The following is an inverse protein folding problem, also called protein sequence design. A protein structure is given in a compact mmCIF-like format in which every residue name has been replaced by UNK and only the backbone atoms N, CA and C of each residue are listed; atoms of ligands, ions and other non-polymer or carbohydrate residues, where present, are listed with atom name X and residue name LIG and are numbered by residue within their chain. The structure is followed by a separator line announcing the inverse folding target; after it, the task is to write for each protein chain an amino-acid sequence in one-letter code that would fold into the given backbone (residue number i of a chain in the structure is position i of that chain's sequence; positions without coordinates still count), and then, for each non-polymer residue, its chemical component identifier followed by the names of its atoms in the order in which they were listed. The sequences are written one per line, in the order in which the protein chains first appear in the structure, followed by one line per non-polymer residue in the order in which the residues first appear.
data_IF_455535897979
#
_entry.id   IF_455535897979
#
_cell.length_a   1.000
_cell.length_b   1.000
_cell.length_c   1.000
_cell.angle_alpha   90.00
_cell.angle_beta   90.00
_cell.angle_gamma   90.00
#
_symmetry.space_group_name_H-M   'P 1'
#
loop_
_entity.id
_entity.type
_entity.pdbx_description
1 polymer ?
#
# COMPACT_ATOMS: atom_id res chain seq x y z
N UNK A 1 -11.56 -8.75 -7.75
CA UNK A 1 -10.80 -7.26 -7.05
C UNK A 1 -11.24 -7.54 -5.37
N UNK A 2 -10.40 -7.86 -4.79
CA UNK A 2 -10.78 -7.92 -3.30
C UNK A 2 -9.90 -6.97 -2.67
N UNK A 3 -10.31 -6.25 -1.91
CA UNK A 3 -9.40 -5.53 -0.88
C UNK A 3 -9.01 -5.75 0.47
N UNK A 4 -7.66 -5.71 0.77
CA UNK A 4 -7.21 -6.01 1.70
C UNK A 4 -6.78 -4.89 2.86
N UNK A 5 -6.94 -4.64 4.16
CA UNK A 5 -6.79 -3.75 4.80
C UNK A 5 -5.84 -4.39 5.74
N UNK A 6 -4.74 -3.97 6.56
CA UNK A 6 -4.30 -3.93 7.83
C UNK A 6 -3.65 -2.84 8.45
N UNK A 7 -4.31 -2.91 9.62
CA UNK A 7 -4.05 -1.89 10.67
C UNK A 7 -2.29 -2.05 10.90
N UNK A 8 -1.62 -1.20 11.12
CA UNK A 8 0.01 -1.62 11.18
C UNK A 8 -0.01 -0.33 12.63
N UNK A 9 0.92 -1.03 13.27
CA UNK A 9 1.56 -0.35 14.19
C UNK A 9 2.93 -0.02 14.39
N UNK A 10 3.86 0.62 14.95
CA UNK A 10 4.99 0.84 14.08
C UNK A 10 5.20 0.42 16.29
N UNK A 11 6.64 -0.47 16.08
CA UNK A 11 7.21 -0.92 17.06
C UNK A 11 8.00 0.27 17.96
N UNK A 12 8.33 0.43 19.15
CA UNK A 12 8.73 1.40 20.26
C UNK A 12 10.01 1.70 19.74
N UNK A 13 9.99 2.99 19.51
CA UNK A 13 11.37 3.58 19.35
C UNK A 13 11.29 3.85 17.60
N UNK A 14 10.76 3.20 17.30
CA UNK A 14 10.89 3.34 15.53
C UNK A 14 10.17 4.54 15.04
N UNK A 15 11.23 5.21 14.56
CA UNK A 15 10.60 6.55 13.99
C UNK A 15 9.73 6.74 12.63
N UNK A 16 8.86 7.27 12.71
CA UNK A 16 7.56 7.09 11.40
C UNK A 16 8.30 7.69 10.43
N UNK A 17 9.36 8.74 10.26
CA UNK A 17 9.88 8.70 8.86
C UNK A 17 10.63 7.41 8.33
N UNK A 18 11.18 7.01 9.55
CA UNK A 18 12.04 5.70 8.59
C UNK A 18 10.90 4.79 8.11
N UNK A 19 9.65 4.02 8.77
CA UNK A 19 8.71 3.42 8.18
C UNK A 19 8.39 3.86 6.37
N UNK A 20 7.77 5.68 6.80
CA UNK A 20 7.31 5.94 5.82
C UNK A 20 8.59 5.99 4.42
N UNK A 21 9.85 6.48 5.03
CA UNK A 21 10.94 6.21 3.37
C UNK A 21 10.77 5.10 3.17
N UNK A 22 10.81 3.74 3.85
CA UNK A 22 11.21 2.54 3.57
C UNK A 22 9.84 1.76 3.04
N UNK A 23 8.57 2.45 2.92
CA UNK A 23 7.05 2.23 2.26
C UNK A 23 7.13 2.97 0.88
N UNK A 24 7.87 4.34 0.97
CA UNK A 24 7.74 4.99 -0.77
C UNK A 24 9.02 4.85 -1.22
N UNK A 25 10.50 4.41 -0.75
CA UNK A 25 11.40 3.71 -1.40
C UNK A 25 11.66 2.14 -1.59
N UNK A 26 10.74 1.44 -1.46
CA UNK A 26 11.03 -0.15 -0.54
C UNK A 26 9.62 -0.70 -1.44
N UNK A 27 8.56 -0.85 -0.51
CA UNK A 27 7.52 -1.48 -0.94
C UNK A 27 6.42 -0.98 -1.57
N UNK A 28 6.41 0.60 -1.92
CA UNK A 28 5.75 0.51 -3.22
C UNK A 28 6.27 0.39 -4.63
N UNK A 29 8.11 0.77 -4.45
CA UNK A 29 8.61 0.36 -5.62
C UNK A 29 8.75 -1.71 -5.86
N UNK A 30 8.64 -2.11 -5.08
CA UNK A 30 8.37 -2.87 -5.03
C UNK A 30 7.11 -3.89 -5.87
N UNK A 31 5.91 -3.21 -5.41
CA UNK A 31 4.60 -4.04 -5.93
C UNK A 31 4.52 -3.70 -7.73
N UNK A 32 5.66 -3.46 -8.44
CA UNK A 32 5.41 -3.75 -9.83
C UNK A 32 5.91 -5.60 -10.32
N UNK A 33 6.60 -6.06 -9.20
CA UNK A 33 7.09 -7.55 -8.85
C UNK A 33 5.94 -8.39 -8.58
N UNK A 34 4.71 -8.22 -8.41
CA UNK A 34 3.50 -9.30 -7.40
C UNK A 34 2.21 -8.44 -8.21
N UNK A 35 2.07 -9.43 -9.29
CA UNK A 35 1.43 -9.47 -10.30
C UNK A 35 -0.50 -9.40 -9.81
N UNK A 36 -0.30 -9.73 -8.69
CA UNK A 36 -1.87 -9.62 -8.19
C UNK A 36 -2.23 -8.46 -7.73
N UNK A 37 -1.33 -7.28 -7.38
CA UNK A 37 -1.43 -5.87 -6.92
C UNK A 37 -1.89 -5.14 -7.77
N UNK A 38 -2.85 -4.49 -7.57
CA UNK A 38 -3.89 -3.70 -8.68
C UNK A 38 -3.44 -2.45 -8.34
N UNK A 39 -3.73 -1.80 -6.72
CA UNK A 39 -3.14 -0.74 -5.97
C UNK A 39 -2.47 -0.90 -4.75
N UNK A 40 -1.83 -0.35 -4.50
CA UNK A 40 -1.58 -0.01 -3.01
C UNK A 40 -0.90 1.07 -2.46
N UNK A 41 -1.77 1.49 -1.27
CA UNK A 41 -1.46 2.50 -0.38
C UNK A 41 -1.27 2.40 0.81
N UNK A 42 -0.60 3.08 1.84
CA UNK A 42 -0.70 3.52 3.20
C UNK A 42 -0.64 4.84 3.86
N UNK A 43 -1.45 4.81 4.62
CA UNK A 43 -2.32 5.89 5.19
C UNK A 43 -1.93 6.01 6.74
N UNK A 44 -1.07 7.20 7.41
CA UNK A 44 -0.99 7.66 8.64
C UNK A 44 -2.90 7.56 8.98
N UNK A 45 -2.43 6.85 10.32
CA UNK A 45 -3.77 7.50 11.25
C UNK A 45 -3.80 8.77 11.57
N UNK A 46 -4.49 9.43 12.24
CA UNK A 46 -4.68 9.85 12.70
C UNK A 46 -4.61 10.48 14.47
N UNK A 47 -3.43 10.88 14.98
CA UNK A 47 -3.45 10.23 16.52
C UNK A 47 -4.51 10.68 17.33
N UNK A 48 -5.37 9.62 17.70
CA UNK A 48 -6.80 9.43 18.35
C UNK A 48 -6.36 10.16 20.09
N UNK A 49 -5.38 11.12 20.45
CA UNK A 49 -5.10 11.69 21.63
C UNK A 49 -4.23 10.13 22.67
N UNK A 50 -2.77 11.25 22.83
CA UNK A 50 -2.26 10.12 23.40
C UNK A 50 -1.18 9.19 22.81
N UNK A 51 0.24 9.84 23.71
CA UNK A 51 1.78 9.21 23.32
C UNK A 51 2.36 8.17 22.71
N UNK A 52 1.26 6.90 22.35
CA UNK A 52 1.44 5.64 22.12
C UNK A 52 2.11 5.32 20.77
N UNK A 53 2.53 4.57 20.18
CA UNK A 53 3.82 4.27 19.12
C UNK A 53 2.59 4.64 17.69
N UNK A 54 3.28 5.02 16.98
CA UNK A 54 2.55 5.62 15.46
C UNK A 54 1.70 4.67 15.03
N UNK A 55 0.36 5.37 13.97
CA UNK A 55 -0.08 3.68 13.47
C UNK A 55 -0.40 4.32 12.13
N UNK A 56 -0.32 3.17 11.40
CA UNK A 56 -0.43 3.23 9.55
C UNK A 56 -2.08 2.31 9.44
N UNK A 57 -2.79 2.60 8.53
CA UNK A 57 -3.58 1.41 7.54
C UNK A 57 -2.90 1.26 5.97
N UNK A 58 -3.33 0.12 5.51
CA UNK A 58 -2.79 0.25 4.25
C UNK A 58 -3.81 -0.41 3.51
N UNK A 59 -3.87 0.27 2.00
CA UNK A 59 -5.05 -0.96 1.32
C UNK A 59 -4.44 -1.38 -0.13
N UNK A 60 -4.60 -2.52 0.09
CA UNK A 60 -4.54 -3.41 -1.42
C UNK A 60 -5.64 -4.06 -2.13
N UNK A 61 -5.43 -3.50 -3.45
CA UNK A 61 -6.43 -3.79 -4.51
C UNK A 61 -5.67 -4.85 -5.09
N UNK A 62 -6.18 -6.16 -4.74
CA UNK A 62 -5.66 -7.28 -5.56
C UNK A 62 -6.94 -7.79 -6.80
N UNK A 63 -6.06 -9.00 -7.63
CA UNK A 63 -6.91 -9.40 -8.34
C UNK A 63 -7.84 -10.48 -7.57
N UNK A 64 -6.92 -11.03 -7.29
CA UNK A 64 -7.99 -11.95 -5.95
C UNK A 64 -7.32 -12.85 -5.14
N UNK A 65 -7.53 -13.40 -3.73
CA UNK A 65 -7.36 -13.89 -2.48
C UNK A 65 -6.56 -15.02 -2.93
N UNK A 66 -6.83 -16.08 -4.06
CA UNK A 66 -5.90 -16.78 -4.38
C UNK A 66 -4.54 -16.54 -5.02
N UNK A 67 -4.27 -15.31 -6.16
CA UNK A 67 -3.35 -14.87 -6.39
C UNK A 67 -2.25 -14.18 -5.59
N UNK A 68 -2.88 -13.16 -4.67
CA UNK A 68 -1.92 -12.92 -3.71
C UNK A 68 -1.47 -13.82 -2.77
N UNK A 69 -2.15 -15.05 -2.59
CA UNK A 69 -0.94 -16.30 -1.83
C UNK A 69 -0.26 -16.31 -2.31
N UNK A 70 -0.33 -16.37 -4.07
CA UNK A 70 0.94 -16.78 -4.81
C UNK A 70 1.91 -15.91 -4.65
N UNK A 71 1.73 -14.93 -4.36
CA UNK A 71 2.58 -13.54 -4.59
C UNK A 71 3.27 -13.76 -3.17
N UNK A 72 2.46 -13.96 -1.81
CA UNK A 72 3.18 -13.96 -0.22
C UNK A 72 3.89 -14.82 -0.77
N UNK A 73 4.24 -16.09 -1.28
CA UNK A 73 5.34 -16.63 -1.26
C UNK A 73 6.60 -16.65 -2.24
N UNK A 74 6.24 -15.41 -2.85
CA UNK A 74 7.75 -14.85 -3.56
C UNK A 74 8.46 -14.13 -2.57
N UNK A 75 10.00 -14.19 -3.40
CA UNK A 75 11.00 -14.02 -3.09
C UNK A 75 10.75 -12.30 -2.10
N UNK A 76 10.11 -11.46 -3.25
CA UNK A 76 10.07 -9.84 -3.17
C UNK A 76 9.42 -9.79 -2.29
N UNK A 77 8.49 -10.38 -1.64
CA UNK A 77 7.13 -10.46 -0.75
C UNK A 77 7.65 -10.29 0.07
N UNK A 78 8.32 -12.07 0.57
CA UNK A 78 8.90 -12.20 1.56
C UNK A 78 10.36 -11.43 2.46
N UNK A 79 11.19 -10.74 1.09
CA UNK A 79 11.64 -9.53 1.69
C UNK A 79 11.19 -8.73 2.18
N UNK A 80 9.98 -8.38 1.73
CA UNK A 80 8.93 -6.65 2.28
C UNK A 80 8.55 -7.39 3.78
N UNK A 81 8.14 -8.74 3.99
CA UNK A 81 8.14 -9.13 5.27
C UNK A 81 8.63 -9.08 6.27
N UNK A 82 10.46 -9.41 5.69
CA UNK A 82 11.20 -9.59 6.60
C UNK A 82 12.11 -8.00 7.62
N UNK A 83 11.88 -7.05 6.56
CA UNK A 83 11.57 -5.48 6.49
C UNK A 83 11.30 -4.65 7.56
N UNK A 84 9.32 -5.40 6.99
CA UNK A 84 8.50 -4.64 8.24
C UNK A 84 8.20 -5.26 9.07
N UNK A 85 8.58 -6.25 9.50
CA UNK A 85 8.77 -7.20 10.93
C UNK A 85 10.00 -6.06 11.86
N UNK A 86 10.82 -5.68 11.40
CA UNK A 86 12.06 -4.95 12.12
C UNK A 86 11.38 -3.79 12.36
N UNK A 87 9.98 -3.34 11.69
CA UNK A 87 9.57 -1.73 12.23
C UNK A 87 8.52 -1.73 12.89
N UNK A 88 7.40 -2.69 12.49
CA UNK A 88 5.92 -2.85 12.65
C UNK A 88 5.09 -4.21 12.81
N UNK A 89 4.01 -4.48 13.41
CA UNK A 89 3.14 -5.24 13.28
C UNK A 89 1.45 -4.64 12.69
N UNK A 90 1.01 -5.82 11.92
CA UNK A 90 -0.32 -5.68 11.25
C UNK A 90 -0.84 -6.16 12.37
N UNK A 91 -2.00 -5.53 13.06
CA UNK A 91 -2.74 -5.71 14.61
C UNK A 91 -4.34 -5.80 14.23
N UNK A 92 -4.57 -5.66 12.92
CA UNK A 92 -5.83 -6.03 12.63
C UNK A 92 -6.00 -6.38 10.99
N UNK A 93 -6.62 -7.42 10.73
CA UNK A 93 -6.83 -6.95 8.85
C UNK A 93 -8.51 -7.07 8.89
N UNK A 94 -8.66 -6.61 7.17
CA UNK A 94 -10.16 -6.58 7.19
C UNK A 94 -9.83 -7.33 5.73
N UNK A 95 -10.60 -7.82 4.71
CA UNK A 95 -11.00 -7.91 3.56
C UNK A 95 -12.28 -8.26 3.31
N UNK A 96 -12.35 -7.87 2.13
CA UNK A 96 -13.74 -7.81 1.24
C UNK A 96 -13.64 -7.36 -0.05
N UNK A 97 -14.90 -7.36 -0.55
CA UNK A 97 -15.13 -7.53 -2.18
C UNK A 97 -15.69 -6.33 -2.46
N UNK A 98 -15.37 -5.35 -3.32
CA UNK A 98 -15.85 -3.95 -3.91
C UNK A 98 -17.60 -4.13 -4.11
N UNK A 99 -18.30 -3.76 -3.11
CA UNK A 99 -19.86 -3.38 -4.03
C UNK A 99 -19.87 -2.60 -5.44
N UNK A 100 -19.93 -3.39 -6.62
CA UNK A 100 -19.76 -2.91 -8.07
C UNK A 100 -18.79 -2.06 -8.53
N UNK A 101 -18.77 -0.95 -9.64
CA UNK A 101 -17.98 -0.05 -9.69
C UNK A 101 -16.89 0.67 -8.45
N UNK A 102 -17.91 1.28 -7.53
CA UNK A 102 -17.61 1.93 -7.10
C UNK A 102 -17.55 3.55 -7.37
N UNK A 103 -16.72 4.12 -6.83
CA UNK A 103 -16.80 6.08 -7.29
C UNK A 103 -15.48 6.29 -7.09
N UNK A 104 -15.07 6.76 -8.93
CA UNK A 104 -13.37 7.24 -8.87
C UNK A 104 -13.70 8.62 -9.54
N UNK A 105 -13.15 9.83 -9.15
CA UNK A 105 -13.45 10.64 -9.80
C UNK A 105 -12.58 10.88 -11.26
N UNK A 106 -12.67 11.59 -11.88
CA UNK A 106 -12.27 11.42 -13.26
C UNK A 106 -10.78 12.34 -13.48
N UNK A 107 -10.10 12.95 -12.68
CA UNK A 107 -9.40 13.74 -12.42
C UNK A 107 -7.92 12.98 -12.09
N UNK A 108 -7.77 11.35 -11.79
CA UNK A 108 -6.35 11.06 -11.37
C UNK A 108 -5.32 10.33 -12.45
N UNK A 109 -5.85 11.21 -14.17
CA UNK A 109 -4.96 10.92 -14.67
C UNK A 109 -3.68 12.46 -15.09
N UNK A 110 -2.68 11.86 -15.07
CA UNK A 110 -1.46 13.07 -15.10
C UNK A 110 -1.67 13.36 -16.49
N UNK A 111 -0.56 14.97 -16.50
CA UNK A 111 -1.05 15.51 -17.22
C UNK A 111 -0.60 15.26 -19.17
N UNK A 112 -1.72 14.82 -20.04
CA UNK A 112 -1.05 14.59 -21.02
C UNK A 112 -0.60 15.71 -21.84
N UNK A 113 0.37 14.90 -22.45
CA UNK A 113 1.40 15.56 -23.04
C UNK A 113 0.82 16.17 -24.33
N UNK A 114 0.31 17.19 -24.44
CA UNK A 114 -0.11 17.89 -25.47
C UNK A 114 1.14 18.00 -26.71
N UNK A 115 1.68 17.31 -27.18
CA UNK A 115 1.85 17.27 -28.78
C UNK A 115 1.58 18.54 -29.61
N UNK A 116 2.48 19.71 -29.52
CA UNK A 116 2.05 20.70 -30.21
C UNK A 116 2.56 19.88 -32.05
N UNK A 117 1.40 20.33 -32.46
CA UNK A 117 1.27 20.15 -33.93
C UNK A 117 1.49 21.94 -34.14
N UNK A 118 2.92 21.76 -34.98
CA UNK A 118 3.19 22.88 -35.66
C UNK A 118 3.54 22.68 -37.13
N UNK A 119 2.80 22.67 -37.88
CA UNK A 119 2.61 22.99 -39.44
C UNK A 119 2.92 24.53 -39.64
N UNK A 120 3.88 25.00 -40.27
CA UNK A 120 4.01 26.02 -41.02
C UNK A 120 5.74 26.10 -41.52
#
# INVERSE_FOLDING_TARGET
MTFIVHRIRLHDGVEPERFESWVREVDYATCPELPSVLAFAVQRLAPAGGGGPAEYYEVVEVTGRADFERDTRSAPFRRLVADFEKMASVVAEWSGERVGPGYRSRGAAGPETRAGTARG
#
